data_IF_222232680439
#
_entry.id   IF_222232680439
#
_cell.length_a   1.000
_cell.length_b   1.000
_cell.length_c   1.000
_cell.angle_alpha   90.00
_cell.angle_beta   90.00
_cell.angle_gamma   90.00
#
_symmetry.space_group_name_H-M   'P 1'
#
loop_
_entity.id
_entity.type
_entity.pdbx_description
1 polymer ?
#
# COMPACT_ATOMS: atom_id res chain seq x y z
N UNK A 1 19.27 23.33 -29.59
CA UNK A 1 19.80 22.19 -29.45
C UNK A 1 19.66 21.43 -28.02
N UNK A 2 19.32 20.31 -27.68
CA UNK A 2 20.03 19.45 -26.50
C UNK A 2 21.09 19.08 -26.68
N UNK A 3 22.00 18.66 -25.54
CA UNK A 3 22.83 18.08 -25.69
C UNK A 3 23.56 16.55 -24.18
N UNK A 4 24.33 15.63 -25.08
CA UNK A 4 24.37 14.85 -24.28
C UNK A 4 25.93 14.17 -23.89
N UNK A 5 26.37 14.08 -23.09
CA UNK A 5 27.59 13.54 -22.43
C UNK A 5 27.98 12.17 -23.28
N UNK A 6 27.54 11.14 -23.21
CA UNK A 6 28.34 9.86 -23.81
C UNK A 6 26.65 9.05 -25.06
N UNK A 7 27.13 8.56 -26.06
CA UNK A 7 25.85 7.71 -26.84
C UNK A 7 26.45 6.28 -27.08
N UNK A 8 25.64 5.61 -26.32
CA UNK A 8 26.45 4.16 -26.72
C UNK A 8 25.24 3.33 -27.29
N UNK A 9 25.09 2.33 -28.07
CA UNK A 9 24.43 1.14 -27.95
C UNK A 9 24.84 0.13 -27.19
N UNK A 10 24.04 -0.17 -26.74
CA UNK A 10 24.51 -1.41 -25.95
C UNK A 10 23.65 -2.98 -26.67
N UNK A 11 23.71 -3.91 -26.00
CA UNK A 11 23.15 -4.99 -26.17
C UNK A 11 22.63 -5.57 -25.48
N UNK A 12 21.28 -5.52 -24.75
CA UNK A 12 20.52 -5.98 -23.51
C UNK A 12 19.10 -7.24 -23.93
N UNK A 13 20.07 -8.12 -23.56
CA UNK A 13 19.43 -9.66 -23.89
C UNK A 13 19.30 -9.94 -25.33
N UNK A 14 20.13 -9.54 -26.25
CA UNK A 14 19.82 -9.74 -27.96
C UNK A 14 19.46 -8.69 -28.52
N UNK A 15 18.93 -7.80 -28.29
CA UNK A 15 18.69 -6.28 -28.19
C UNK A 15 18.93 -5.74 -28.43
N UNK A 16 19.64 -4.45 -29.44
CA UNK A 16 20.79 -3.24 -29.56
C UNK A 16 19.71 -2.38 -29.06
N UNK A 17 19.79 -0.95 -27.65
CA UNK A 17 19.07 -0.38 -27.74
C UNK A 17 20.19 1.12 -27.45
N UNK A 18 19.95 1.78 -27.89
CA UNK A 18 20.68 3.00 -27.49
C UNK A 18 20.74 3.88 -26.51
N UNK A 19 21.67 3.91 -25.90
CA UNK A 19 21.49 4.60 -24.50
C UNK A 19 22.30 5.70 -24.45
N UNK A 20 21.42 7.12 -24.15
CA UNK A 20 21.55 8.62 -23.96
C UNK A 20 22.18 8.35 -22.39
N UNK A 21 23.71 8.75 -22.06
CA UNK A 21 23.83 9.00 -20.62
C UNK A 21 24.86 10.65 -20.56
N UNK A 22 24.42 10.92 -19.09
CA UNK A 22 25.24 12.09 -18.67
C UNK A 22 26.19 11.76 -17.42
N UNK A 23 26.83 12.52 -17.50
CA UNK A 23 28.12 11.97 -15.96
C UNK A 23 27.62 12.60 -14.73
N UNK A 24 26.23 13.60 -15.10
CA UNK A 24 26.10 14.59 -13.76
C UNK A 24 24.66 14.02 -13.89
N UNK A 25 24.99 13.71 -12.16
CA UNK A 25 22.99 13.20 -11.60
C UNK A 25 22.20 14.26 -12.14
N UNK A 26 22.62 15.33 -12.58
CA UNK A 26 21.75 16.48 -12.77
C UNK A 26 20.28 16.22 -13.32
N UNK A 27 19.93 15.30 -14.30
CA UNK A 27 19.16 14.98 -15.13
C UNK A 27 18.29 14.76 -14.45
N UNK A 28 16.99 15.41 -14.86
CA UNK A 28 15.76 15.22 -14.89
C UNK A 28 15.10 14.03 -15.10
N UNK A 29 15.84 13.40 -16.08
CA UNK A 29 15.14 12.26 -16.74
C UNK A 29 15.94 11.03 -16.38
N UNK A 30 15.26 9.57 -16.37
CA UNK A 30 16.03 8.76 -15.99
C UNK A 30 15.22 7.30 -16.67
N UNK A 31 15.74 6.51 -16.95
CA UNK A 31 15.05 5.01 -17.59
C UNK A 31 15.44 3.64 -17.44
N UNK A 32 14.27 2.86 -16.97
CA UNK A 32 14.38 1.75 -15.53
C UNK A 32 14.13 0.77 -17.42
N UNK A 33 15.36 -0.25 -17.05
CA UNK A 33 15.06 -0.99 -18.20
C UNK A 33 14.86 -2.41 -17.73
N UNK A 34 13.31 -2.80 -17.64
CA UNK A 34 12.77 -4.00 -17.09
C UNK A 34 13.57 -4.98 -18.14
N UNK A 35 13.65 -6.32 -17.72
CA UNK A 35 13.60 -7.78 -18.59
C UNK A 35 12.40 -9.26 -17.70
N UNK A 36 11.82 -9.60 -18.51
CA UNK A 36 10.77 -10.92 -17.82
C UNK A 36 11.03 -11.40 -19.01
N UNK A 37 10.58 -12.95 -18.44
CA UNK A 37 10.54 -14.09 -19.04
C UNK A 37 9.25 -13.74 -20.33
N UNK A 38 8.32 -13.01 -19.95
CA UNK A 38 6.82 -13.05 -20.94
C UNK A 38 6.57 -11.41 -20.69
N UNK A 39 5.47 -11.58 -21.36
CA UNK A 39 5.22 -10.35 -21.61
C UNK A 39 4.27 -9.63 -20.36
N UNK A 40 3.37 -10.63 -20.26
CA UNK A 40 2.68 -10.79 -19.10
C UNK A 40 3.39 -10.39 -17.66
N UNK A 41 4.03 -10.90 -17.60
CA UNK A 41 5.33 -10.61 -16.52
C UNK A 41 5.72 -8.87 -16.43
N UNK A 42 6.01 -9.11 -17.35
CA UNK A 42 6.87 -7.67 -17.71
C UNK A 42 5.69 -6.11 -17.71
N UNK A 43 4.53 -6.44 -17.47
CA UNK A 43 3.36 -5.89 -17.80
C UNK A 43 2.79 -5.53 -16.35
N UNK A 44 3.11 -6.69 -15.37
CA UNK A 44 2.89 -6.56 -13.99
C UNK A 44 4.35 -5.73 -13.20
N UNK A 45 5.27 -5.94 -13.45
CA UNK A 45 6.47 -5.36 -12.82
C UNK A 45 6.09 -3.85 -13.47
N UNK A 46 5.92 -3.54 -14.80
CA UNK A 46 6.05 -2.17 -14.87
C UNK A 46 4.90 -1.75 -14.22
N UNK A 47 3.68 -2.13 -14.20
CA UNK A 47 2.79 -1.39 -12.95
C UNK A 47 2.93 -1.50 -11.92
N UNK A 48 3.80 -2.04 -11.39
CA UNK A 48 4.66 -1.73 -9.72
C UNK A 48 5.09 -1.21 -9.61
N UNK A 49 6.19 -0.53 -10.49
CA UNK A 49 6.96 0.48 -10.81
C UNK A 49 6.45 1.49 -10.49
N UNK A 50 5.77 1.73 -11.88
CA UNK A 50 4.89 3.29 -11.65
C UNK A 50 3.86 3.06 -11.12
N UNK A 51 3.30 2.07 -9.92
CA UNK A 51 2.19 2.25 -8.84
C UNK A 51 3.32 2.99 -8.08
N UNK A 52 4.77 2.27 -7.14
CA UNK A 52 5.37 2.88 -6.57
C UNK A 52 6.08 4.14 -6.95
N UNK A 53 6.40 4.48 -8.37
CA UNK A 53 6.90 5.90 -8.81
C UNK A 53 5.69 6.84 -8.07
N UNK A 54 5.10 6.79 -7.92
CA UNK A 54 3.44 7.88 -7.97
C UNK A 54 3.13 8.08 -7.16
N UNK A 55 3.28 6.36 -5.63
CA UNK A 55 3.14 6.97 -4.33
C UNK A 55 4.53 7.97 -4.24
N UNK A 56 5.57 7.57 -4.51
CA UNK A 56 6.63 8.25 -3.90
C UNK A 56 6.42 9.86 -4.32
N UNK A 57 5.93 10.23 -5.22
CA UNK A 57 5.59 11.19 -6.14
C UNK A 57 4.39 12.07 -5.33
N UNK A 58 3.54 11.34 -4.87
CA UNK A 58 2.50 11.86 -3.71
C UNK A 58 3.36 12.18 -2.64
N UNK A 59 4.17 11.31 -2.00
CA UNK A 59 5.03 11.74 -0.70
C UNK A 59 5.74 13.02 -0.65
N UNK A 60 6.28 13.75 -2.20
CA UNK A 60 7.03 14.55 -2.23
C UNK A 60 5.78 15.76 -2.05
N UNK A 61 4.67 15.72 -1.70
CA UNK A 61 3.75 16.37 -1.55
C UNK A 61 3.35 16.00 -0.59
N UNK A 62 2.78 15.57 0.74
CA UNK A 62 2.58 15.00 1.89
C UNK A 62 3.43 14.06 2.46
N UNK A 63 3.78 14.22 2.99
CA UNK A 63 4.95 13.50 3.68
C UNK A 63 3.93 12.28 4.81
N UNK A 64 2.93 12.50 5.47
CA UNK A 64 2.47 11.82 6.57
C UNK A 64 1.99 10.52 5.74
N UNK A 65 2.32 9.31 6.92
CA UNK A 65 2.02 7.87 6.55
C UNK A 65 1.03 7.38 7.64
N UNK A 66 0.67 6.41 7.36
CA UNK A 66 -0.22 5.82 8.39
C UNK A 66 -0.06 4.55 8.26
N UNK A 67 -0.85 3.43 9.15
CA UNK A 67 -0.11 1.86 9.66
C UNK A 67 -1.52 1.19 8.42
N UNK A 68 -0.66 0.85 7.55
CA UNK A 68 -1.40 -0.30 6.44
C UNK A 68 -1.95 -1.30 7.00
N UNK A 69 -1.82 -2.70 5.86
CA UNK A 69 -3.04 -3.77 6.46
C UNK A 69 -3.97 -3.66 6.83
N UNK A 70 -4.40 -2.72 6.37
CA UNK A 70 -6.26 -2.28 7.43
C UNK A 70 -6.29 -2.19 9.08
N UNK A 71 -4.65 -1.36 9.19
CA UNK A 71 -4.95 -1.02 10.74
C UNK A 71 -5.85 0.04 10.44
N UNK A 72 -5.72 1.10 10.18
CA UNK A 72 -6.17 2.23 9.91
C UNK A 72 -7.55 2.02 10.02
N UNK A 73 -8.05 1.50 9.18
CA UNK A 73 -9.15 1.14 8.94
C UNK A 73 -10.09 0.41 10.55
N UNK A 74 -9.69 -0.39 11.05
CA UNK A 74 -9.61 -0.66 12.55
C UNK A 74 -9.64 0.20 13.11
N UNK A 75 -8.97 0.87 13.34
CA UNK A 75 -9.09 2.29 14.18
C UNK A 75 -9.60 3.59 13.88
N UNK A 76 -10.22 3.44 13.07
CA UNK A 76 -11.51 4.50 11.95
C UNK A 76 -12.74 3.65 12.88
N UNK A 77 -12.50 2.45 12.80
CA UNK A 77 -14.15 1.22 12.88
C UNK A 77 -14.37 2.21 14.28
N UNK A 78 -13.28 1.77 15.14
CA UNK A 78 -13.35 1.76 16.48
C UNK A 78 -13.58 3.26 16.86
N UNK A 79 -13.10 4.43 16.69
CA UNK A 79 -13.32 5.56 16.83
C UNK A 79 -14.71 6.36 16.65
N UNK A 80 -14.92 6.18 14.89
CA UNK A 80 -16.34 5.78 14.54
C UNK A 80 -17.29 5.09 15.72
N UNK A 81 -17.53 4.07 16.25
CA UNK A 81 -17.92 3.62 17.16
C UNK A 81 -18.03 4.14 18.43
N UNK A 82 -17.11 4.53 19.08
CA UNK A 82 -16.74 5.47 20.18
C UNK A 82 -17.76 6.86 20.14
N UNK A 83 -17.60 7.42 19.01
CA UNK A 83 -18.43 8.88 18.76
C UNK A 83 -20.01 8.68 18.23
N UNK A 84 -20.49 7.59 17.60
CA UNK A 84 -21.58 6.79 17.52
C UNK A 84 -22.50 6.15 18.88
N UNK A 85 -21.52 5.81 20.30
CA UNK A 85 -22.05 5.82 21.48
C UNK A 85 -22.22 7.09 22.45
N UNK A 86 -21.07 8.30 21.92
CA UNK A 86 -21.49 9.71 22.49
C UNK A 86 -22.52 10.56 21.95
N UNK A 87 -22.91 9.89 20.95
CA UNK A 87 -24.48 10.62 20.35
C UNK A 87 -25.48 9.93 19.88
N UNK A 88 -26.16 10.31 20.93
CA UNK A 88 -27.82 9.41 21.32
C UNK A 88 -28.51 10.08 20.49
N UNK A 89 -29.12 9.29 19.28
CA UNK A 89 -30.15 9.59 18.37
C UNK A 89 -31.01 8.50 17.73
N UNK A 90 -30.92 9.06 16.38
CA UNK A 90 -31.54 7.85 15.08
C UNK A 90 -30.16 8.13 14.43
N UNK A 91 -29.11 9.20 14.47
CA UNK A 91 -28.07 9.24 13.79
C UNK A 91 -27.10 8.20 14.10
N UNK A 92 -27.07 8.03 15.44
CA UNK A 92 -26.17 6.93 15.86
C UNK A 92 -25.79 5.67 15.15
N UNK A 93 -27.11 4.94 15.17
CA UNK A 93 -27.30 3.28 14.01
C UNK A 93 -26.72 3.68 12.72
N UNK A 94 -26.79 5.24 12.27
CA UNK A 94 -25.86 5.01 10.44
C UNK A 94 -24.51 5.11 11.04
N UNK A 95 -24.35 6.24 12.05
CA UNK A 95 -22.75 6.28 12.14
C UNK A 95 -21.85 5.34 12.34
N UNK A 96 -22.74 3.99 13.31
CA UNK A 96 -22.02 2.59 13.99
C UNK A 96 -22.01 1.86 12.61
N UNK A 97 -23.14 2.03 11.59
CA UNK A 97 -22.88 0.84 10.33
C UNK A 97 -22.31 1.63 9.27
N UNK A 98 -21.81 2.55 9.10
CA UNK A 98 -20.68 2.93 8.91
C UNK A 98 -19.09 2.88 9.11
N UNK A 99 -19.07 3.00 10.57
CA UNK A 99 -17.95 2.21 11.03
C UNK A 99 -17.58 0.79 10.90
N UNK A 100 -18.96 0.18 10.69
CA UNK A 100 -18.69 -1.60 10.38
C UNK A 100 -18.28 -1.48 9.72
N UNK A 101 -18.45 -0.64 7.67
CA UNK A 101 -18.54 -0.68 6.62
C UNK A 101 -16.71 -1.00 6.78
N UNK A 102 -15.82 -0.10 7.40
CA UNK A 102 -14.20 -0.18 7.17
C UNK A 102 -13.78 -1.92 7.27
N UNK A 103 -14.57 -2.72 8.33
CA UNK A 103 -14.09 -4.34 8.61
C UNK A 103 -13.71 -4.61 7.30
N UNK A 104 -14.18 -4.46 6.62
CA UNK A 104 -14.41 -5.11 4.85
C UNK A 104 -13.41 -4.85 4.25
N UNK A 105 -12.34 -4.24 4.34
CA UNK A 105 -10.94 -4.50 3.83
C UNK A 105 -10.05 -5.39 4.87
N UNK A 106 -10.34 -5.23 5.77
CA UNK A 106 -9.40 -6.25 6.80
C UNK A 106 -10.05 -7.76 6.57
N UNK A 107 -11.15 -7.97 6.52
CA UNK A 107 -12.22 -9.04 6.30
C UNK A 107 -11.60 -9.83 4.59
N UNK A 108 -11.61 -8.61 3.44
CA UNK A 108 -11.54 -8.78 2.41
C UNK A 108 -9.31 -9.19 2.10
N UNK A 109 -8.60 -8.78 2.73
CA UNK A 109 -7.49 -9.24 2.85
C UNK A 109 -7.43 -10.50 3.69
N UNK A 110 -7.98 -11.03 4.78
CA UNK A 110 -8.06 -11.99 5.45
C UNK A 110 -8.20 -13.01 4.61
N UNK A 111 -9.34 -13.27 3.56
CA UNK A 111 -9.84 -13.85 2.72
C UNK A 111 -9.82 -14.32 1.43
N UNK A 112 -8.41 -13.08 0.83
CA UNK A 112 -7.95 -13.55 -0.32
C UNK A 112 -6.61 -13.82 0.06
N UNK A 113 -6.37 -14.12 1.32
CA UNK A 113 -4.79 -14.81 2.06
C UNK A 113 -5.25 -16.44 2.23
N UNK A 114 -6.91 -16.39 2.11
CA UNK A 114 -7.27 -18.05 2.36
C UNK A 114 -7.56 -18.20 4.39
N UNK A 115 -7.68 -16.91 5.00
CA UNK A 115 -7.71 -17.14 6.46
C UNK A 115 -9.45 -16.49 6.55
N UNK A 116 -10.01 -17.14 7.60
CA UNK A 116 -11.22 -16.65 7.75
C UNK A 116 -11.41 -15.42 8.68
N UNK A 117 -12.16 -14.33 7.36
CA UNK A 117 -11.73 -12.74 7.69
C UNK A 117 -12.66 -12.51 9.11
N UNK A 118 -14.05 -13.25 9.35
CA UNK A 118 -14.35 -12.82 11.06
C UNK A 118 -13.42 -13.07 11.43
N UNK A 119 -12.58 -14.18 11.98
CA UNK A 119 -11.87 -14.55 13.16
C UNK A 119 -10.54 -13.43 13.34
N UNK A 120 -10.44 -12.95 11.43
CA UNK A 120 -9.37 -11.77 11.87
C UNK A 120 -9.84 -10.46 12.30
N UNK A 121 -11.20 -10.00 11.62
CA UNK A 121 -11.83 -8.55 12.30
C UNK A 121 -12.11 -8.74 13.99
N UNK A 122 -12.67 -9.53 14.39
CA UNK A 122 -12.75 -10.16 15.82
C UNK A 122 -11.10 -9.86 16.69
N UNK A 123 -10.42 -10.24 16.19
CA UNK A 123 -8.96 -10.29 17.01
C UNK A 123 -8.53 -8.96 16.71
N UNK A 124 -8.54 -8.34 15.58
CA UNK A 124 -8.41 -6.90 15.43
C UNK A 124 -8.90 -6.10 16.31
N UNK A 125 -10.35 -6.20 16.67
CA UNK A 125 -11.08 -5.01 17.21
C UNK A 125 -10.50 -5.41 18.54
N UNK A 126 -10.33 -6.56 18.63
CA UNK A 126 -9.80 -6.73 20.29
C UNK A 126 -8.60 -6.00 20.98
N UNK A 127 -7.38 -5.89 19.75
CA UNK A 127 -6.38 -5.44 19.80
C UNK A 127 -6.34 -3.71 19.92
N UNK A 128 -7.40 -3.70 19.17
CA UNK A 128 -7.31 -2.24 18.83
C UNK A 128 -7.80 -1.43 20.02
N UNK A 129 -9.27 -2.07 20.47
CA UNK A 129 -9.24 -1.92 21.97
C UNK A 129 -8.91 -2.20 23.00
N UNK A 130 -7.43 -2.72 23.09
CA UNK A 130 -6.33 -2.89 24.19
C UNK A 130 -5.60 -1.66 23.44
N UNK A 131 -5.61 -1.16 22.51
CA UNK A 131 -4.58 0.14 22.30
C UNK A 131 -3.37 0.05 21.55
N UNK A 132 -3.61 -1.54 20.77
CA UNK A 132 -2.83 -1.10 19.67
C UNK A 132 -3.05 -1.20 18.37
N UNK A 133 -3.10 0.33 18.13
CA UNK A 133 -3.44 1.15 16.82
C UNK A 133 -2.69 0.45 15.37
N UNK A 134 -1.63 -0.30 15.54
CA UNK A 134 -1.04 -0.22 14.46
C UNK A 134 -1.23 -2.13 13.85
N UNK A 135 -1.67 -2.68 14.53
CA UNK A 135 -2.19 -4.01 14.37
C UNK A 135 -3.00 -4.24 12.97
N UNK A 136 -2.68 -4.87 12.21
CA UNK A 136 -3.21 -5.50 11.00
C UNK A 136 -3.26 -6.52 10.37
N UNK A 137 -3.11 -7.09 9.03
CA UNK A 137 -3.69 -8.04 8.39
C UNK A 137 -2.38 -9.11 8.46
N UNK A 138 -1.61 -9.53 8.99
CA UNK A 138 -1.28 -10.75 8.51
C UNK A 138 -1.16 -11.90 7.59
N UNK A 139 -0.92 -11.01 6.28
CA UNK A 139 -1.47 -12.17 5.04
C UNK A 139 -0.25 -13.93 5.32
N UNK A 140 0.41 -13.75 6.27
CA UNK A 140 1.26 -14.97 5.53
C UNK A 140 1.27 -16.33 6.59
N UNK A 141 0.61 -15.89 7.49
CA UNK A 141 0.26 -16.45 8.45
C UNK A 141 -1.13 -16.83 9.34
N UNK A 142 -1.64 -15.48 8.63
CA UNK A 142 -3.10 -15.40 9.28
C UNK A 142 -3.37 -14.78 10.60
N UNK A 143 -1.61 -14.14 11.45
CA UNK A 143 -1.67 -13.69 12.48
C UNK A 143 -1.89 -11.91 12.09
N UNK A 144 -1.91 -11.57 13.43
CA UNK A 144 -2.28 -9.98 13.22
C UNK A 144 -0.47 -8.92 13.49
N UNK A 145 -0.44 -8.69 12.97
CA UNK A 145 0.99 -7.81 12.79
C UNK A 145 0.85 -6.17 12.89
N UNK A 146 1.98 -6.04 13.26
CA UNK A 146 2.12 -4.38 13.79
C UNK A 146 2.97 -3.83 12.46
N UNK A 147 1.70 -3.37 11.51
CA UNK A 147 2.12 -2.66 10.16
C UNK A 147 3.16 -1.98 10.36
N UNK A 148 3.10 -0.89 11.36
CA UNK A 148 4.38 0.34 11.02
C UNK A 148 5.57 -0.22 11.84
N UNK A 149 5.73 -1.34 12.46
CA UNK A 149 6.97 -1.86 12.87
C UNK A 149 7.79 -2.51 11.58
N UNK A 150 6.94 -3.35 10.49
CA UNK A 150 7.28 -3.68 9.51
C UNK A 150 7.12 -2.92 8.30
N UNK A 151 7.49 -1.50 8.28
CA UNK A 151 7.32 -0.62 7.75
C UNK A 151 6.13 -0.75 6.31
N UNK A 152 5.03 -1.63 6.72
CA UNK A 152 3.99 -1.52 6.00
C UNK A 152 3.20 -0.01 6.61
N UNK A 153 3.36 0.96 5.22
CA UNK A 153 2.74 2.62 5.85
C UNK A 153 2.01 3.21 4.68
#
# INVERSE_FOLDING_TARGET
MGSCDHIDVQDVGGKYITVFAQDKDDSKLSTIVIRGATDNVLDDVERAIDDGVNVYKALTKDKRLVAGAGAVEMELQKELTLFAEANPGLDQYAVRKYAISFEVVCRTLAEVSGYNGTDMVTRLEAEHYAGARNQGVGIDDGSTIDALQLGIV
#
